data_IF_799432517731
#
_entry.id   IF_799432517731
#
_cell.length_a   1.000
_cell.length_b   1.000
_cell.length_c   1.000
_cell.angle_alpha   90.00
_cell.angle_beta   90.00
_cell.angle_gamma   90.00
#
_symmetry.space_group_name_H-M   'P 1'
#
loop_
_entity.id
_entity.type
_entity.pdbx_description
1 polymer ?
#
# COMPACT_ATOMS: atom_id res chain seq x y z
N UNK A 1 -3.61 2.27 13.99
CA UNK A 1 -4.96 3.31 13.61
C UNK A 1 -4.92 3.26 12.05
N UNK A 2 -3.90 3.33 11.52
CA UNK A 2 -4.08 3.42 9.64
C UNK A 2 -3.65 4.84 9.47
N UNK A 3 -4.44 5.53 7.90
CA UNK A 3 -3.99 6.41 6.88
C UNK A 3 -3.35 6.44 6.22
N UNK A 4 -2.54 5.44 5.82
CA UNK A 4 -1.93 5.26 4.19
C UNK A 4 -2.72 4.65 3.32
N UNK A 5 -3.47 3.39 4.07
CA UNK A 5 -4.30 2.71 3.17
C UNK A 5 -5.46 2.42 3.43
N UNK A 6 -5.82 2.45 4.88
CA UNK A 6 -7.32 2.41 5.52
C UNK A 6 -6.90 3.11 6.54
N UNK A 7 -8.39 3.12 7.65
CA UNK A 7 -8.44 3.48 8.75
C UNK A 7 -9.38 2.73 9.63
N UNK A 8 -9.33 2.52 11.27
CA UNK A 8 -9.84 1.83 11.69
C UNK A 8 -11.12 1.90 11.99
N UNK A 9 -11.56 3.50 12.00
CA UNK A 9 -12.71 4.46 12.38
C UNK A 9 -13.46 3.73 11.06
N UNK A 10 -12.71 3.20 9.87
CA UNK A 10 -14.09 2.94 8.76
C UNK A 10 -14.50 1.55 9.01
N UNK A 11 -13.67 0.85 9.76
CA UNK A 11 -13.92 -0.36 9.87
C UNK A 11 -14.94 -0.40 10.69
N UNK A 12 -14.99 0.20 12.17
CA UNK A 12 -15.86 0.60 12.79
C UNK A 12 -16.96 0.70 12.65
N UNK A 13 -16.99 2.00 11.60
CA UNK A 13 -18.49 2.24 11.22
C UNK A 13 -18.95 0.94 9.71
N UNK A 14 -18.56 0.18 9.60
CA UNK A 14 -18.55 -1.09 8.43
C UNK A 14 -19.60 -2.09 9.35
N UNK A 15 -18.80 -2.10 10.76
CA UNK A 15 -19.28 -2.96 11.43
C UNK A 15 -20.75 -2.63 12.46
N UNK A 16 -20.36 -1.76 12.64
CA UNK A 16 -22.06 -0.33 12.98
C UNK A 16 -23.20 -0.52 11.46
N UNK A 17 -22.83 -0.19 10.84
CA UNK A 17 -23.64 -0.72 9.47
C UNK A 17 -23.98 -1.62 9.05
N UNK A 18 -23.30 -3.07 9.73
CA UNK A 18 -23.63 -4.16 9.31
C UNK A 18 -24.50 -4.75 10.23
N UNK A 19 -24.72 -4.13 11.84
CA UNK A 19 -25.40 -4.28 13.11
C UNK A 19 -26.69 -3.55 12.60
N UNK A 20 -26.65 -2.29 12.42
CA UNK A 20 -27.75 -1.95 11.83
C UNK A 20 -28.58 -2.58 10.55
N UNK A 21 -28.02 -2.98 9.79
CA UNK A 21 -28.72 -3.91 9.11
C UNK A 21 -28.85 -5.24 9.29
N UNK A 22 -28.98 -5.60 10.20
CA UNK A 22 -29.15 -6.68 10.96
C UNK A 22 -28.10 -8.01 11.12
N UNK A 23 -27.00 -7.81 10.09
CA UNK A 23 -25.95 -9.01 9.96
C UNK A 23 -25.71 -9.70 11.35
N UNK A 24 -25.95 -10.81 11.47
CA UNK A 24 -25.19 -11.52 12.68
C UNK A 24 -24.15 -12.15 12.46
N UNK A 25 -23.25 -12.34 11.02
CA UNK A 25 -22.22 -13.24 10.82
C UNK A 25 -21.39 -12.29 10.56
N UNK A 26 -20.41 -11.96 10.46
CA UNK A 26 -19.61 -10.64 9.88
C UNK A 26 -18.22 -11.42 10.39
N UNK A 27 -17.19 -11.25 9.26
CA UNK A 27 -15.93 -11.45 9.25
C UNK A 27 -14.64 -10.63 8.77
N UNK A 28 -13.79 -10.14 10.03
CA UNK A 28 -12.65 -9.36 9.26
C UNK A 28 -11.65 -10.17 8.98
N UNK A 29 -10.84 -10.30 7.95
CA UNK A 29 -10.06 -10.16 7.58
C UNK A 29 -8.21 -9.12 7.81
N UNK A 30 -7.95 -9.21 9.00
CA UNK A 30 -6.86 -7.89 9.31
C UNK A 30 -5.27 -8.12 8.59
N UNK A 31 -5.36 -7.27 7.72
CA UNK A 31 -3.99 -6.85 6.83
C UNK A 31 -3.12 -5.94 7.97
N UNK A 32 -2.06 -6.89 8.46
CA UNK A 32 -1.21 -6.25 9.14
C UNK A 32 -0.24 -5.13 8.24
N UNK A 33 0.26 -4.33 8.74
CA UNK A 33 1.38 -3.12 8.43
C UNK A 33 2.70 -3.40 8.34
N UNK A 34 2.65 -2.97 9.56
CA UNK A 34 5.00 -2.85 10.43
C UNK A 34 5.26 -1.82 9.30
N UNK A 35 5.30 -1.46 8.48
CA UNK A 35 5.81 -0.41 7.56
C UNK A 35 5.21 1.64 7.64
N UNK A 36 3.71 1.45 7.62
CA UNK A 36 3.44 2.57 7.88
C UNK A 36 3.52 2.83 9.18
N UNK A 37 3.45 2.04 10.42
CA UNK A 37 3.11 1.82 11.41
C UNK A 37 4.77 1.17 12.15
N UNK A 38 4.84 1.27 13.73
CA UNK A 38 6.37 0.52 13.95
C UNK A 38 5.73 -1.12 13.33
N UNK A 39 7.33 -1.61 13.71
CA UNK A 39 6.98 -3.06 12.84
C UNK A 39 6.41 -3.94 13.67
N UNK A 40 6.22 -4.03 15.19
CA UNK A 40 5.79 -4.52 15.93
C UNK A 40 4.59 -4.24 16.72
N UNK A 41 3.38 -3.56 16.46
CA UNK A 41 2.42 -2.87 16.91
C UNK A 41 1.14 -3.62 16.88
N UNK A 42 0.77 -4.65 15.87
CA UNK A 42 -0.56 -5.50 15.80
C UNK A 42 -1.08 -5.93 16.80
N UNK A 43 -0.42 -5.99 18.39
CA UNK A 43 -0.99 -6.74 19.09
C UNK A 43 -2.43 -5.80 19.55
N UNK A 44 -2.03 -4.43 19.69
CA UNK A 44 -2.66 -3.19 20.35
C UNK A 44 -4.00 -2.97 19.55
N UNK A 45 -3.43 -3.13 17.79
CA UNK A 45 -5.06 -2.70 17.14
C UNK A 45 -5.80 -4.02 16.89
N UNK A 46 -5.35 -5.68 17.07
CA UNK A 46 -5.83 -6.24 17.20
C UNK A 46 -6.72 -6.61 18.52
N UNK A 47 -6.36 -5.78 19.20
CA UNK A 47 -7.10 -6.13 20.54
C UNK A 47 -8.28 -5.07 20.60
N UNK A 48 -7.76 -4.14 20.04
CA UNK A 48 -8.90 -2.88 20.01
C UNK A 48 -10.15 -3.25 19.14
N UNK A 49 -9.78 -4.09 17.55
CA UNK A 49 -10.56 -4.44 16.83
C UNK A 49 -11.59 -5.57 17.57
N UNK A 50 -11.15 -6.31 18.39
CA UNK A 50 -11.40 -7.68 18.83
C UNK A 50 -12.88 -6.82 19.85
N UNK A 51 -12.19 -5.41 21.07
CA UNK A 51 -12.82 -5.03 21.59
C UNK A 51 -14.14 -4.48 21.64
N UNK A 52 -13.85 -3.40 20.18
CA UNK A 52 -15.13 -2.55 19.30
C UNK A 52 -16.28 -3.62 18.79
N UNK A 53 -15.33 -4.38 18.56
CA UNK A 53 -16.83 -5.51 17.69
C UNK A 53 -17.57 -5.94 18.77
N UNK A 54 -16.61 -6.37 19.93
CA UNK A 54 -17.65 -6.83 20.87
C UNK A 54 -18.84 -5.39 21.32
N UNK A 55 -18.35 -4.57 21.72
CA UNK A 55 -19.01 -3.47 21.97
C UNK A 55 -20.20 -3.26 21.11
N UNK A 56 -19.62 -3.03 20.06
CA UNK A 56 -21.12 -3.07 18.22
C UNK A 56 -21.85 -4.28 18.93
N UNK A 57 -21.38 -5.66 18.81
CA UNK A 57 -22.21 -6.58 19.53
C UNK A 57 -22.21 -7.35 17.58
N UNK A 58 -21.20 -7.44 17.09
CA UNK A 58 -20.82 -8.00 15.94
C UNK A 58 -19.26 -8.28 15.66
N UNK A 59 -19.28 -9.27 14.21
CA UNK A 59 -17.83 -9.28 14.20
C UNK A 59 -16.64 -10.02 15.03
N UNK A 60 -16.14 -10.78 13.64
CA UNK A 60 -15.03 -11.81 14.42
C UNK A 60 -13.73 -11.53 13.43
N UNK A 61 -12.51 -11.55 14.30
CA UNK A 61 -11.14 -11.64 13.43
C UNK A 61 -11.14 -12.95 12.62
N UNK A 62 -11.21 -13.16 11.40
CA UNK A 62 -11.39 -14.72 10.76
C UNK A 62 -10.18 -15.14 10.34
N UNK A 63 -9.42 -14.23 9.58
CA UNK A 63 -7.51 -13.76 9.63
C UNK A 63 -6.68 -13.15 9.59
N UNK A 64 -5.68 -13.40 9.73
CA UNK A 64 -4.51 -12.50 9.77
C UNK A 64 -3.00 -12.46 8.93
N UNK A 65 -3.25 -11.75 8.26
CA UNK A 65 -1.98 -11.42 7.11
C UNK A 65 -0.98 -10.39 7.45
N UNK A 66 0.32 -10.33 6.62
CA UNK A 66 1.02 -9.21 7.07
C UNK A 66 0.90 -8.74 5.48
N UNK A 67 1.13 -7.07 5.52
CA UNK A 67 1.11 -6.57 3.97
C UNK A 67 1.83 -7.18 2.99
N UNK A 68 3.18 -7.82 3.28
CA UNK A 68 3.69 -8.32 2.20
C UNK A 68 3.22 -9.75 1.55
N UNK A 69 1.81 -10.35 1.95
CA UNK A 69 1.41 -11.20 1.56
C UNK A 69 0.05 -10.90 0.93
N UNK A 70 -0.88 -10.27 1.53
CA UNK A 70 -2.06 -9.36 1.16
C UNK A 70 -2.01 -8.44 0.70
N UNK A 71 -1.19 -7.81 0.39
CA UNK A 71 -1.19 -6.54 0.15
C UNK A 71 -0.11 -6.47 -1.11
N UNK A 72 0.49 -7.15 -2.23
CA UNK A 72 1.18 -6.94 -2.60
C UNK A 72 1.00 -6.24 -3.93
N UNK A 73 2.16 -5.79 -4.88
CA UNK A 73 1.29 -4.74 -6.30
C UNK A 73 2.49 -5.03 -7.35
N UNK A 74 3.38 -5.89 -7.26
CA UNK A 74 4.08 -6.77 -7.85
C UNK A 74 3.97 -7.97 -8.88
N UNK A 75 2.93 -8.41 -8.82
CA UNK A 75 2.27 -9.63 -9.10
C UNK A 75 3.08 -10.99 -8.75
N UNK A 76 3.51 -10.49 -7.62
CA UNK A 76 3.92 -11.99 -6.82
C UNK A 76 2.88 -12.83 -6.63
N UNK A 77 2.22 -13.37 -7.09
CA UNK A 77 0.80 -14.39 -6.80
C UNK A 77 0.96 -15.22 -5.83
N UNK A 78 2.08 -15.99 -5.65
CA UNK A 78 2.87 -16.87 -4.73
C UNK A 78 2.39 -16.72 -3.41
N UNK A 79 2.59 -15.01 -3.25
CA UNK A 79 2.15 -14.46 -1.58
C UNK A 79 0.73 -14.30 -1.67
N UNK A 80 -0.03 -13.86 -2.78
CA UNK A 80 -1.08 -12.95 -2.77
C UNK A 80 -2.10 -14.50 -2.74
N UNK A 81 -1.50 -16.08 -3.03
CA UNK A 81 -2.24 -16.68 -2.97
C UNK A 81 -2.55 -17.48 -1.28
N UNK A 82 -1.22 -17.14 -0.75
CA UNK A 82 -1.90 -18.06 0.73
C UNK A 82 -2.81 -16.68 1.53
N UNK A 83 -2.93 -15.46 1.42
CA UNK A 83 -4.07 -14.80 1.73
C UNK A 83 -5.15 -14.85 1.13
N UNK A 84 -5.15 -15.38 0.01
CA UNK A 84 -6.57 -15.65 -0.71
C UNK A 84 -7.12 -16.93 -0.18
N UNK A 85 -6.43 -18.05 -0.41
CA UNK A 85 -6.55 -19.57 0.65
C UNK A 85 -7.00 -19.10 2.04
N UNK A 86 -6.06 -18.50 2.58
CA UNK A 86 -6.98 -18.07 3.89
C UNK A 86 -7.99 -17.55 4.06
N UNK A 87 -8.71 -16.50 3.41
CA UNK A 87 -9.89 -15.52 3.10
C UNK A 87 -10.94 -16.62 2.82
N UNK A 88 -10.29 -17.19 1.26
CA UNK A 88 -11.89 -18.02 0.89
C UNK A 88 -12.06 -19.38 0.88
N UNK A 89 -11.30 -19.97 1.69
CA UNK A 89 -11.02 -21.09 2.08
C UNK A 89 -10.94 -21.42 4.00
N UNK A 90 -10.37 -20.87 4.36
CA UNK A 90 -9.98 -21.07 5.37
C UNK A 90 -8.67 -22.05 5.72
N UNK A 91 -8.02 -21.62 4.50
CA UNK A 91 -6.76 -22.68 4.34
C UNK A 91 -5.80 -22.06 4.84
N UNK A 92 -4.86 -22.10 5.80
CA UNK A 92 -3.49 -22.07 5.80
C UNK A 92 -2.65 -22.59 7.08
N UNK A 93 -1.58 -22.51 7.00
CA UNK A 93 -0.51 -23.70 7.57
C UNK A 93 -0.88 -23.48 8.86
N UNK A 94 -1.00 -22.49 10.05
CA UNK A 94 -1.32 -22.18 11.14
C UNK A 94 -2.82 -21.80 11.13
N UNK A 95 -3.65 -22.69 11.76
CA UNK A 95 -5.10 -22.39 12.94
C UNK A 95 -4.83 -21.77 14.39
N UNK A 96 -5.03 -20.79 14.56
CA UNK A 96 -4.85 -19.83 15.99
C UNK A 96 -5.93 -19.76 16.59
N UNK A 97 -6.14 -19.73 18.02
CA UNK A 97 -7.39 -20.14 18.81
C UNK A 97 -7.72 -18.17 19.02
N UNK A 98 -7.01 -17.77 18.58
CA UNK A 98 -7.62 -15.95 18.76
C UNK A 98 -6.37 -15.41 17.67
N UNK A 99 -6.85 -14.07 17.31
CA UNK A 99 -5.43 -13.24 16.60
C UNK A 99 -4.83 -12.74 17.03
N UNK A 100 -4.57 -12.65 18.46
CA UNK A 100 -3.39 -12.20 19.18
C UNK A 100 -2.65 -13.39 19.85
N UNK A 101 -3.35 -14.79 19.61
CA UNK A 101 -2.43 -15.86 19.83
C UNK A 101 -1.02 -16.30 18.88
N UNK A 102 -2.04 -16.06 17.59
CA UNK A 102 -1.35 -16.29 16.43
C UNK A 102 -0.11 -15.20 15.94
N UNK A 103 -0.83 -14.02 16.48
CA UNK A 103 0.45 -12.95 15.95
C UNK A 103 1.60 -13.11 17.06
N UNK A 104 1.43 -13.24 18.17
CA UNK A 104 2.48 -13.23 19.40
C UNK A 104 3.33 -15.20 18.88
N UNK A 105 2.49 -15.95 18.56
CA UNK A 105 3.04 -16.99 17.90
C UNK A 105 4.11 -17.06 16.51
N UNK A 106 3.35 -16.02 15.75
CA UNK A 106 4.32 -15.09 14.47
C UNK A 106 5.42 -14.70 15.28
N UNK A 107 5.39 -13.94 16.22
CA UNK A 107 6.40 -12.77 16.43
C UNK A 107 7.92 -13.83 17.12
N UNK A 108 7.27 -14.86 17.68
CA UNK A 108 8.34 -15.63 19.04
C UNK A 108 9.02 -16.62 17.19
N UNK A 109 8.45 -16.88 15.93
CA UNK A 109 9.63 -17.59 14.63
C UNK A 109 10.43 -16.81 14.63
N UNK A 110 11.40 -17.60 15.25
CA UNK A 110 13.00 -16.92 14.68
C UNK A 110 13.40 -17.99 14.08
N UNK A 111 12.91 -18.97 12.91
CA UNK A 111 13.35 -19.84 12.02
C UNK A 111 13.80 -19.01 10.52
N UNK A 112 13.52 -18.20 10.49
CA UNK A 112 13.93 -16.79 9.21
C UNK A 112 14.83 -16.16 9.64
N UNK A 113 14.35 -15.51 11.13
CA UNK A 113 15.53 -14.24 11.54
C UNK A 113 15.87 -14.00 12.78
N UNK A 114 16.83 -14.20 13.24
CA UNK A 114 17.03 -14.41 14.81
C UNK A 114 16.13 -12.74 15.29
N UNK A 115 15.57 -11.97 15.07
CA UNK A 115 14.77 -11.46 15.84
C UNK A 115 13.40 -11.40 15.52
N UNK A 116 13.34 -12.19 14.98
CA UNK A 116 11.53 -12.75 14.61
C UNK A 116 10.85 -12.35 13.79
N UNK A 117 9.76 -12.59 13.16
CA UNK A 117 8.82 -11.77 12.17
C UNK A 117 8.57 -10.76 12.79
N UNK A 118 8.57 -9.62 12.17
CA UNK A 118 7.19 -8.15 11.89
C UNK A 118 5.85 -8.44 11.18
N UNK A 119 5.20 -7.59 11.64
CA UNK A 119 4.08 -7.55 11.30
C UNK A 119 3.52 -7.41 9.72
N UNK A 120 4.51 -6.64 8.98
CA UNK A 120 4.58 -6.84 7.20
C UNK A 120 4.85 -8.41 7.31
N UNK A 121 5.25 -9.27 7.72
CA UNK A 121 6.02 -10.67 7.32
C UNK A 121 4.98 -11.88 7.97
N UNK A 122 3.92 -11.30 8.35
CA UNK A 122 2.96 -12.61 9.19
C UNK A 122 2.66 -13.16 7.96
N UNK A 123 3.19 -14.40 8.14
CA UNK A 123 2.39 -15.40 7.38
C UNK A 123 1.25 -15.39 7.75
N UNK A 124 0.02 -15.67 6.26
CA UNK A 124 -1.56 -15.70 6.61
C UNK A 124 -1.58 -16.97 7.37
N UNK A 125 -2.69 -16.62 8.79
CA UNK A 125 -3.23 -17.72 9.36
C UNK A 125 -4.48 -17.79 9.57
N UNK A 126 -5.62 -18.52 10.13
CA UNK A 126 -6.66 -18.38 10.62
C UNK A 126 -7.06 -18.67 11.58
N UNK A 127 -8.10 -18.22 11.92
CA UNK A 127 -8.79 -18.02 13.18
C UNK A 127 -9.94 -19.05 13.50
N UNK A 128 -9.71 -19.65 14.85
CA UNK A 128 -10.36 -21.27 15.24
C UNK A 128 -12.02 -20.57 14.93
N UNK A 129 -12.83 -21.37 14.44
CA UNK A 129 -14.33 -20.78 14.24
C UNK A 129 -14.75 -20.44 12.77
N UNK A 130 -13.57 -20.05 11.95
CA UNK A 130 -13.63 -19.35 10.65
C UNK A 130 -13.93 -20.30 9.89
N UNK A 131 -14.78 -20.92 8.57
CA UNK A 131 -14.65 -22.17 7.73
C UNK A 131 -14.57 -21.14 6.45
N UNK A 132 -14.01 -20.44 6.01
CA UNK A 132 -14.14 -19.53 4.55
C UNK A 132 -15.44 -19.39 3.76
N UNK A 133 -15.58 -18.77 2.95
CA UNK A 133 -16.48 -18.14 2.59
C UNK A 133 -17.11 -19.18 1.57
N UNK A 134 -18.51 -18.66 1.14
CA UNK A 134 -19.53 -19.28 0.48
C UNK A 134 -20.66 -18.87 -0.20
N UNK A 135 -21.23 -19.45 -1.44
CA UNK A 135 -22.32 -18.74 -2.50
C UNK A 135 -23.00 -17.38 -1.25
N UNK A 136 -23.62 -16.55 -2.12
CA UNK A 136 -24.22 -16.26 -0.74
C UNK A 136 -23.43 -14.93 0.34
N UNK A 137 -22.60 -15.39 0.90
CA UNK A 137 -21.58 -14.22 1.92
C UNK A 137 -21.45 -12.70 0.40
N UNK A 138 -21.07 -11.90 1.00
CA UNK A 138 -20.59 -10.39 0.42
C UNK A 138 -19.69 -9.86 1.19
N UNK A 139 -18.54 -9.68 0.55
CA UNK A 139 -16.83 -8.81 0.65
C UNK A 139 -16.89 -7.33 0.51
N UNK A 140 -16.45 -6.70 1.42
CA UNK A 140 -15.99 -5.19 1.25
C UNK A 140 -14.69 -5.06 1.93
N UNK A 141 -14.18 -4.70 0.81
CA UNK A 141 -12.64 -4.29 0.91
C UNK A 141 -12.57 -2.71 1.30
N UNK A 142 -12.43 -2.06 2.29
CA UNK A 142 -12.47 -0.81 3.12
C UNK A 142 -10.83 -0.14 2.80
N UNK A 143 -10.26 -0.40 2.34
CA UNK A 143 -9.15 0.50 1.69
C UNK A 143 -9.62 1.10 0.97
N UNK A 144 -8.87 2.71 0.78
CA UNK A 144 -9.30 3.99 -0.16
C UNK A 144 -8.32 3.97 -0.77
N UNK A 145 -7.12 3.28 -0.23
CA UNK A 145 -5.67 3.36 -1.50
C UNK A 145 -6.00 2.52 -2.32
N UNK A 146 -6.44 2.32 -3.56
CA UNK A 146 -6.00 1.24 -4.11
C UNK A 146 -5.00 0.30 -4.66
N UNK A 147 -3.58 0.99 -4.88
CA UNK A 147 -2.57 0.55 -5.36
C UNK A 147 -2.15 -1.06 -4.77
N UNK A 148 -2.41 -1.48 -3.40
CA UNK A 148 -2.00 -2.32 -2.93
C UNK A 148 -3.23 -3.28 -2.91
N UNK A 149 -4.66 -2.96 -3.02
CA UNK A 149 -5.72 -3.67 -2.80
C UNK A 149 -6.46 -4.19 -4.39
N UNK A 150 -5.90 -3.69 -5.23
CA UNK A 150 -6.14 -4.00 -6.97
C UNK A 150 -5.62 -5.84 -7.34
N UNK A 151 -4.64 -6.11 -6.80
CA UNK A 151 -3.69 -7.38 -6.78
C UNK A 151 -5.33 -8.68 -6.47
N UNK A 152 -5.46 -8.32 -4.99
CA UNK A 152 -5.93 -9.58 -3.91
C UNK A 152 -7.40 -9.31 -4.44
N UNK A 153 -7.74 -8.04 -5.20
CA UNK A 153 -9.51 -8.17 -5.52
C UNK A 153 -9.65 -8.57 -7.15
N UNK A 154 -8.77 -8.63 -8.06
CA UNK A 154 -8.75 -9.09 -9.20
C UNK A 154 -9.06 -11.02 -8.85
N UNK A 155 -8.08 -11.50 -8.13
CA UNK A 155 -8.14 -13.12 -7.42
C UNK A 155 -9.46 -13.22 -6.97
N UNK A 156 -10.57 -12.37 -6.22
CA UNK A 156 -11.81 -12.86 -5.88
C UNK A 156 -12.71 -12.38 -7.46
N UNK A 157 -12.72 -11.27 -8.30
CA UNK A 157 -13.43 -10.99 -9.07
C UNK A 157 -13.53 -11.06 -10.21
N UNK A 158 -12.53 -11.13 -10.28
CA UNK A 158 -12.23 -11.59 -12.31
C UNK A 158 -13.01 -12.30 -12.46
N UNK A 159 -13.46 -13.02 -13.87
CA UNK A 159 -14.12 -13.94 -14.68
C UNK A 159 -12.71 -15.14 -14.49
N UNK A 160 -11.93 -14.40 -15.50
CA UNK A 160 -10.99 -15.27 -16.03
C UNK A 160 -9.42 -14.11 -14.95
N UNK A 161 -9.11 -15.49 -14.29
CA UNK A 161 -8.01 -14.90 -13.61
C UNK A 161 -6.89 -16.06 -13.72
N UNK A 162 -5.55 -15.63 -14.05
CA UNK A 162 -4.38 -16.53 -14.33
C UNK A 162 -3.28 -16.47 -13.19
N UNK A 163 -3.45 -15.77 -11.88
CA UNK A 163 -2.37 -15.93 -11.09
C UNK A 163 -1.90 -16.82 -10.29
N UNK A 164 -3.19 -17.59 -10.02
CA UNK A 164 -3.06 -18.88 -9.67
C UNK A 164 -4.24 -19.93 -9.31
N UNK A 165 -4.33 -21.05 -9.38
CA UNK A 165 -5.36 -21.89 -9.40
C UNK A 165 -6.27 -21.38 -8.51
N UNK A 166 -7.84 -21.42 -8.33
CA UNK A 166 -8.62 -20.69 -7.53
C UNK A 166 -9.87 -21.47 -7.76
N UNK A 167 -11.23 -21.69 -6.62
CA UNK A 167 -12.74 -22.23 -7.18
C UNK A 167 -13.10 -21.16 -8.15
N UNK A 168 -13.32 -21.91 -8.80
CA UNK A 168 -14.37 -20.59 -10.17
C UNK A 168 -15.75 -20.34 -9.39
N UNK A 169 -16.30 -22.13 -8.62
CA UNK A 169 -17.57 -21.85 -8.50
C UNK A 169 -18.02 -20.93 -7.62
N UNK A 170 -16.86 -20.27 -6.32
CA UNK A 170 -17.08 -19.63 -5.67
C UNK A 170 -17.28 -17.82 -5.79
N UNK A 171 -18.57 -17.47 -5.94
CA UNK A 171 -19.36 -16.38 -6.17
C UNK A 171 -19.75 -15.51 -5.35
N UNK A 172 -18.81 -14.27 -5.21
CA UNK A 172 -18.94 -13.59 -3.62
C UNK A 172 -19.30 -11.96 -4.46
N UNK A 173 -20.59 -11.08 -4.15
CA UNK A 173 -20.70 -9.77 -4.16
C UNK A 173 -19.40 -9.55 -3.37
N UNK A 174 -18.58 -8.52 -4.24
CA UNK A 174 -17.67 -7.50 -3.78
C UNK A 174 -17.53 -6.02 -3.72
N UNK A 175 -17.46 -5.35 -2.95
CA UNK A 175 -17.44 -4.02 -3.00
C UNK A 175 -15.98 -3.67 -2.47
N UNK A 176 -15.24 -2.52 -2.70
CA UNK A 176 -14.57 -1.59 -2.69
C UNK A 176 -14.47 -0.28 -2.24
N UNK A 177 -13.99 0.49 -1.16
CA UNK A 177 -14.22 1.68 -0.97
C UNK A 177 -14.22 2.77 -1.90
N UNK A 178 -12.98 2.38 -2.68
CA UNK A 178 -12.85 3.64 -3.82
C UNK A 178 -12.59 2.52 -4.98
N UNK A 179 -12.64 3.10 -6.39
CA UNK A 179 -12.34 2.43 -7.42
C UNK A 179 -10.91 2.05 -7.53
N UNK A 180 -10.82 0.80 -7.88
CA UNK A 180 -9.80 0.00 -7.68
C UNK A 180 -9.02 -0.28 -8.91
N UNK A 181 -9.54 -0.38 -9.73
CA UNK A 181 -9.42 -0.32 -11.69
C UNK A 181 -10.77 0.22 -12.02
N UNK A 182 -10.26 0.78 -13.33
CA UNK A 182 -11.49 1.08 -14.18
C UNK A 182 -12.64 -0.39 -14.89
N UNK A 183 -13.77 -0.57 -14.13
CA UNK A 183 -13.82 -1.60 -15.37
C UNK A 183 -13.81 -2.70 -14.47
N UNK A 184 -13.42 -3.11 -13.33
CA UNK A 184 -12.92 -4.40 -12.19
C UNK A 184 -15.15 -4.46 -11.85
N UNK A 185 -14.93 -5.54 -11.57
CA UNK A 185 -16.09 -6.28 -11.36
C UNK A 185 -16.19 -6.25 -10.04
N UNK A 186 -16.25 -5.14 -9.58
CA UNK A 186 -16.48 -4.50 -7.70
C UNK A 186 -17.34 -3.50 -7.72
N UNK A 187 -18.53 -3.23 -6.83
CA UNK A 187 -19.30 -2.05 -6.56
C UNK A 187 -18.45 -1.27 -5.97
N UNK A 188 -18.46 0.00 -5.78
CA UNK A 188 -17.43 1.29 -6.09
C UNK A 188 -18.52 1.80 -4.82
N UNK A 189 -18.35 2.14 -3.32
CA UNK A 189 -18.82 2.80 -2.40
C UNK A 189 -18.72 3.90 -2.55
N UNK A 190 -17.20 4.53 -2.76
CA UNK A 190 -16.90 6.03 -2.79
C UNK A 190 -16.30 6.16 -4.12
N UNK A 191 -16.99 6.57 -5.50
CA UNK A 191 -16.64 6.51 -6.79
C UNK A 191 -15.68 7.78 -6.71
N UNK A 192 -14.16 7.77 -7.59
CA UNK A 192 -13.35 9.19 -7.74
C UNK A 192 -14.36 10.52 -8.48
N UNK A 193 -14.27 11.81 -7.37
CA UNK A 193 -14.67 12.54 -7.71
C UNK A 193 -13.65 13.34 -8.90
N UNK A 194 -14.07 13.63 -9.95
CA UNK A 194 -13.20 14.41 -11.40
C UNK A 194 -12.76 15.82 -10.64
N UNK A 195 -11.40 15.18 -10.32
CA UNK A 195 -10.60 17.14 -10.32
C UNK A 195 -10.51 17.33 -11.53
N UNK A 196 -11.10 18.64 -11.83
CA UNK A 196 -11.01 19.71 -12.81
C UNK A 196 -9.71 20.23 -12.42
N UNK A 197 -9.13 20.91 -14.02
CA UNK A 197 -8.58 21.94 -13.70
C UNK A 197 -6.77 21.40 -12.84
N UNK A 198 -6.63 20.09 -12.58
CA UNK A 198 -5.48 19.83 -12.84
C UNK A 198 -4.40 20.36 -13.52
N UNK A 199 -3.13 20.39 -12.77
CA UNK A 199 -1.43 21.31 -13.39
C UNK A 199 -1.13 20.66 -14.73
N UNK A 200 -1.81 19.91 -15.25
CA UNK A 200 -0.80 18.58 -16.47
C UNK A 200 -2.55 19.15 -17.59
N UNK A 201 -3.59 19.31 -17.11
CA UNK A 201 -4.88 19.92 -17.81
C UNK A 201 -4.57 21.31 -18.11
N UNK A 202 -3.91 22.65 -16.67
CA UNK A 202 -3.62 23.82 -17.48
C UNK A 202 -2.52 23.75 -18.31
N UNK A 203 -1.62 23.11 -18.24
CA UNK A 203 -0.41 23.17 -18.90
C UNK A 203 -0.47 22.60 -20.65
N UNK A 204 -1.56 21.72 -20.72
CA UNK A 204 -2.42 21.36 -21.92
C UNK A 204 -2.87 22.39 -22.67
N UNK A 205 -3.82 22.92 -22.00
CA UNK A 205 -4.68 23.84 -22.48
C UNK A 205 -4.36 25.28 -22.95
N UNK A 206 -2.97 25.21 -22.43
CA UNK A 206 -1.73 27.04 -22.53
C UNK A 206 -1.10 26.25 -24.19
N UNK A 207 -1.30 25.37 -24.55
CA UNK A 207 -0.27 24.55 -25.36
C UNK A 207 1.35 24.15 -25.27
N UNK A 208 1.36 24.13 -24.04
CA UNK A 208 2.73 23.34 -23.75
C UNK A 208 2.80 21.93 -23.46
N UNK A 209 3.95 21.86 -23.20
CA UNK A 209 4.32 19.84 -23.56
C UNK A 209 5.04 19.72 -21.79
N UNK A 210 4.44 18.56 -21.42
CA UNK A 210 5.16 18.41 -20.16
C UNK A 210 5.70 16.87 -20.17
N UNK A 211 6.99 16.72 -19.47
CA UNK A 211 7.47 15.34 -19.43
C UNK A 211 7.41 14.88 -18.00
N UNK A 212 6.79 13.60 -17.85
CA UNK A 212 6.78 13.10 -16.20
C UNK A 212 7.73 11.65 -16.04
N UNK A 213 8.38 11.68 -15.38
CA UNK A 213 9.41 10.75 -14.64
C UNK A 213 9.43 10.11 -13.38
N UNK A 214 9.44 9.28 -13.28
CA UNK A 214 9.70 8.63 -11.88
C UNK A 214 10.35 7.27 -12.29
N UNK A 215 10.90 6.19 -11.16
CA UNK A 215 11.19 5.07 -10.93
C UNK A 215 9.98 3.91 -10.65
N UNK A 216 9.51 3.06 -10.70
CA UNK A 216 8.66 2.29 -10.93
C UNK A 216 7.92 2.29 -9.31
N UNK A 217 8.42 2.63 -8.26
CA UNK A 217 7.72 3.03 -6.93
C UNK A 217 6.73 4.31 -6.50
N UNK A 218 7.38 5.09 -7.48
CA UNK A 218 6.98 6.83 -7.82
C UNK A 218 6.12 7.07 -9.43
N UNK A 219 6.12 6.14 -10.14
CA UNK A 219 5.34 6.66 -11.81
C UNK A 219 3.95 6.47 -11.21
N UNK A 220 3.30 6.27 -10.51
CA UNK A 220 2.39 6.32 -10.57
C UNK A 220 1.52 7.61 -9.67
N UNK A 221 2.83 7.84 -8.92
CA UNK A 221 2.58 9.51 -8.18
C UNK A 221 2.58 10.27 -9.16
N UNK A 222 3.36 10.40 -9.98
CA UNK A 222 3.66 11.96 -10.95
C UNK A 222 3.19 11.60 -12.27
N UNK A 223 2.46 10.72 -12.63
CA UNK A 223 1.34 10.53 -13.63
C UNK A 223 -0.22 10.51 -13.25
N UNK A 224 -0.87 9.27 -13.16
CA UNK A 224 -2.27 8.81 -12.24
C UNK A 224 -2.52 10.07 -11.14
N UNK A 225 -1.57 9.93 -10.10
CA UNK A 225 -2.40 10.76 -8.79
C UNK A 225 -2.31 12.21 -9.17
N UNK A 226 -1.12 12.70 -9.98
CA UNK A 226 -0.96 14.26 -9.94
C UNK A 226 -2.08 14.33 -11.29
N UNK A 227 -2.51 13.98 -11.91
CA UNK A 227 -3.28 13.90 -12.83
C UNK A 227 -5.09 13.85 -12.48
N UNK A 228 -5.03 13.57 -11.05
CA UNK A 228 -6.00 13.80 -10.09
C UNK A 228 -7.25 12.48 -10.60
N UNK A 229 -6.60 11.03 -10.57
CA UNK A 229 -6.74 9.97 -10.90
C UNK A 229 -7.32 9.63 -12.68
N UNK A 230 -6.69 10.15 -13.29
CA UNK A 230 -6.66 9.97 -14.67
C UNK A 230 -5.84 9.03 -15.61
N UNK A 231 -6.13 8.01 -15.81
CA UNK A 231 -4.84 7.86 -16.14
C UNK A 231 -4.09 7.36 -17.23
N UNK A 232 -5.35 8.42 -18.39
CA UNK A 232 -4.82 8.94 -19.85
C UNK A 232 -3.83 10.35 -19.86
N UNK A 233 -2.70 10.28 -20.38
CA UNK A 233 -2.24 11.53 -20.76
C UNK A 233 -2.43 12.34 -21.14
N UNK A 234 -2.39 13.67 -20.85
CA UNK A 234 -2.63 14.85 -21.48
C UNK A 234 -2.11 14.99 -22.81
N UNK A 235 -2.61 15.59 -23.48
CA UNK A 235 -2.13 16.17 -25.06
C UNK A 235 -1.02 16.92 -24.83
N UNK A 236 0.16 16.05 -25.14
CA UNK A 236 1.72 17.34 -25.00
C UNK A 236 2.50 16.22 -23.83
N UNK A 237 1.71 15.56 -22.94
CA UNK A 237 2.06 14.74 -21.79
C UNK A 237 3.18 13.96 -22.50
N UNK A 238 4.54 13.36 -22.18
CA UNK A 238 5.09 12.39 -22.54
C UNK A 238 5.91 12.13 -21.24
N UNK A 239 5.88 10.19 -20.96
CA UNK A 239 6.15 9.75 -19.70
C UNK A 239 7.49 8.88 -20.17
N UNK A 240 8.09 8.93 -19.11
CA UNK A 240 9.29 8.29 -18.95
C UNK A 240 9.29 6.69 -17.65
N UNK A 241 8.85 5.96 -17.57
CA UNK A 241 9.47 4.96 -16.64
C UNK A 241 10.97 4.54 -16.81
N UNK A 242 11.18 4.70 -15.56
CA UNK A 242 12.65 4.05 -15.06
C UNK A 242 12.06 2.63 -14.13
N UNK A 243 12.97 1.34 -14.05
CA UNK A 243 12.22 0.25 -13.20
C UNK A 243 13.54 0.21 -12.01
N UNK A 244 12.97 0.36 -10.92
CA UNK A 244 13.11 0.15 -9.64
C UNK A 244 14.02 -1.18 -9.39
N UNK A 245 15.14 -0.90 -8.78
CA UNK A 245 16.18 -2.14 -8.30
C UNK A 245 15.13 -3.30 -8.03
N UNK A 246 15.88 -4.53 -8.22
CA UNK A 246 15.09 -5.80 -7.80
C UNK A 246 15.41 -6.39 -6.40
N UNK A 247 15.39 -5.62 -5.23
CA UNK A 247 16.42 -5.81 -4.03
C UNK A 247 15.04 -6.10 -2.70
N UNK A 248 14.93 -6.86 -2.09
CA UNK A 248 14.10 -7.56 -1.56
C UNK A 248 13.89 -5.98 -0.15
N UNK A 249 14.35 -4.89 -0.29
CA UNK A 249 14.38 -3.91 0.70
C UNK A 249 15.42 -2.22 0.26
N UNK A 250 14.94 -1.30 -0.02
CA UNK A 250 15.49 -0.78 -0.07
C UNK A 250 16.72 -0.07 0.30
N UNK A 251 17.24 0.25 1.77
CA UNK A 251 18.56 -0.07 2.27
C UNK A 251 19.55 -0.87 2.04
N UNK A 252 19.01 -2.14 1.06
CA UNK A 252 19.91 -2.67 0.63
C UNK A 252 20.51 -2.55 -1.09
N UNK A 253 19.96 -0.83 -2.07
CA UNK A 253 20.81 -0.44 -3.03
C UNK A 253 19.82 1.13 -2.46
N UNK A 254 20.52 2.03 -1.35
CA UNK A 254 19.84 3.45 -1.12
C UNK A 254 20.10 4.50 -2.36
N UNK A 255 20.75 4.43 -3.56
CA UNK A 255 20.66 5.22 -4.25
C UNK A 255 19.39 4.74 -5.42
N UNK A 256 18.91 3.36 -5.18
CA UNK A 256 18.07 3.32 -6.13
C UNK A 256 18.07 3.16 -7.36
N UNK A 257 17.06 4.16 -8.52
CA UNK A 257 17.26 4.24 -9.83
C UNK A 257 17.38 6.38 -9.80
N UNK A 258 17.74 6.70 -8.93
CA UNK A 258 17.87 8.30 -9.06
C UNK A 258 18.79 8.73 -9.99
N UNK A 259 19.93 7.48 -10.24
CA UNK A 259 21.05 8.53 -11.16
C UNK A 259 20.62 7.93 -12.88
N UNK A 260 20.10 7.10 -12.93
CA UNK A 260 19.35 6.72 -14.44
C UNK A 260 18.46 7.85 -14.60
N UNK A 261 17.21 8.04 -13.48
CA UNK A 261 16.39 8.78 -13.90
C UNK A 261 16.53 10.39 -14.25
N UNK A 262 17.89 10.64 -13.36
CA UNK A 262 18.60 12.12 -13.94
C UNK A 262 19.08 12.21 -15.50
N UNK A 263 19.74 10.82 -15.20
CA UNK A 263 20.78 10.87 -16.65
C UNK A 263 19.44 11.27 -18.04
N UNK A 264 17.98 10.94 -17.92
CA UNK A 264 16.80 10.64 -18.81
C UNK A 264 16.52 11.96 -18.93
N UNK A 265 16.65 13.64 -17.74
CA UNK A 265 16.05 14.17 -17.64
C UNK A 265 16.66 14.92 -17.81
N UNK A 266 16.59 16.38 -19.08
CA UNK A 266 16.97 17.52 -18.82
C UNK A 266 15.48 18.99 -18.62
N UNK A 267 14.44 18.37 -18.74
CA UNK A 267 13.29 19.22 -19.01
C UNK A 267 11.83 18.37 -18.36
N UNK A 268 11.90 17.91 -17.11
CA UNK A 268 10.09 17.36 -16.53
C UNK A 268 9.76 17.89 -15.16
N UNK A 269 8.82 17.19 -14.73
CA UNK A 269 8.73 16.43 -13.47
C UNK A 269 8.48 15.40 -13.04
N UNK A 270 9.54 15.61 -12.17
CA UNK A 270 10.94 14.24 -11.72
C UNK A 270 10.12 14.55 -9.98
N UNK A 271 10.09 12.59 -9.48
CA UNK A 271 10.22 12.25 -8.25
C UNK A 271 11.33 11.29 -7.86
N UNK A 272 12.03 11.80 -7.27
CA UNK A 272 12.79 11.07 -6.77
C UNK A 272 12.33 10.05 -5.24
N UNK A 273 12.54 8.58 -5.62
CA UNK A 273 11.38 7.53 -4.72
C UNK A 273 12.84 7.50 -3.32
N UNK A 274 13.72 8.09 -3.29
CA UNK A 274 14.90 7.64 -2.56
C UNK A 274 14.70 7.55 -1.11
N UNK A 275 13.98 8.73 -0.79
CA UNK A 275 13.89 9.69 0.26
C UNK A 275 12.78 8.91 1.93
N UNK A 276 11.37 9.00 0.74
CA UNK A 276 10.55 7.65 1.01
C UNK A 276 10.74 6.29 1.23
N UNK A 277 11.25 5.58 0.36
CA UNK A 277 11.03 4.27 0.22
C UNK A 277 12.38 3.57 1.10
N UNK A 278 13.54 4.20 1.02
CA UNK A 278 14.64 4.26 2.14
C UNK A 278 14.60 4.29 3.34
N UNK A 279 13.47 5.41 3.53
CA UNK A 279 13.23 5.78 4.80
C UNK A 279 12.02 4.87 5.64
N UNK A 280 11.25 3.93 5.01
CA UNK A 280 10.39 3.05 5.52
C UNK A 280 11.35 2.02 6.29
N UNK A 281 12.17 1.77 6.04
CA UNK A 281 12.95 0.68 5.75
C UNK A 281 13.66 0.72 7.82
N UNK A 282 13.85 2.04 8.18
CA UNK A 282 14.15 2.46 9.74
C UNK A 282 15.62 2.67 9.84
N UNK A 283 16.67 2.62 8.63
CA UNK A 283 17.94 1.94 8.55
C UNK A 283 18.53 3.37 8.20
N UNK A 284 19.38 3.63 9.12
CA UNK A 284 19.71 5.15 9.03
C UNK A 284 20.74 5.76 8.46
N UNK A 285 22.05 4.85 8.18
CA UNK A 285 22.78 4.58 7.08
C UNK A 285 22.50 4.53 5.72
N UNK A 286 21.62 3.86 5.53
CA UNK A 286 20.79 3.70 3.71
C UNK A 286 20.38 4.99 4.13
N UNK A 287 19.85 5.69 4.92
CA UNK A 287 18.93 6.87 4.47
C UNK A 287 19.62 7.98 4.29
N UNK A 288 20.86 8.05 4.93
CA UNK A 288 21.96 8.75 4.39
C UNK A 288 22.50 9.05 3.68
N UNK A 289 22.69 7.99 2.70
CA UNK A 289 22.74 7.60 1.38
C UNK A 289 21.83 7.92 0.20
N UNK A 290 20.80 7.55 0.69
CA UNK A 290 19.71 7.85 -0.04
C UNK A 290 19.80 9.37 -0.07
N UNK A 291 19.56 10.12 1.00
CA UNK A 291 19.65 11.53 0.88
C UNK A 291 21.21 11.99 -0.01
N UNK A 292 22.35 11.73 0.42
CA UNK A 292 23.63 12.34 -0.54
C UNK A 292 23.18 11.60 -2.01
N UNK A 293 22.29 10.73 -2.20
CA UNK A 293 22.34 10.47 -3.85
C UNK A 293 21.30 11.73 -4.60
N UNK A 294 20.30 11.71 -3.68
CA UNK A 294 19.19 12.59 -4.25
C UNK A 294 19.96 14.17 -4.53
N UNK A 295 20.37 14.57 -3.12
CA UNK A 295 20.95 15.75 -3.31
C UNK A 295 21.86 15.60 -4.45
N UNK A 296 23.29 15.05 -4.81
CA UNK A 296 23.97 14.91 -6.01
C UNK A 296 22.85 15.26 -7.46
N UNK A 297 21.90 14.05 -7.41
CA UNK A 297 21.26 14.35 -8.43
C UNK A 297 20.04 15.64 -8.37
N UNK A 298 19.73 16.30 -7.59
CA UNK A 298 18.69 17.27 -7.85
C UNK A 298 19.93 18.57 -8.14
N UNK A 299 21.05 18.59 -8.02
CA UNK A 299 21.78 19.50 -8.29
C UNK A 299 22.16 20.02 -9.99
N UNK A 300 22.67 18.29 -10.12
CA UNK A 300 23.02 18.41 -11.30
C UNK A 300 21.56 18.61 -12.84
N UNK A 301 20.12 18.28 -11.80
CA UNK A 301 19.05 18.47 -12.78
C UNK A 301 19.39 20.61 -12.64
N UNK A 302 18.99 20.85 -12.06
CA UNK A 302 18.87 22.53 -11.22
C UNK A 302 20.38 22.71 -12.17
N UNK A 303 21.28 22.53 -12.25
CA UNK A 303 21.98 23.05 -13.36
C UNK A 303 22.04 22.85 -14.73
N UNK A 304 21.71 21.72 -15.21
CA UNK A 304 21.30 21.59 -16.40
C UNK A 304 19.88 22.83 -16.76
N UNK A 305 19.02 22.96 -15.85
CA UNK A 305 17.67 23.67 -16.00
C UNK A 305 18.10 25.09 -16.19
N UNK A 306 19.33 25.66 -15.11
CA UNK A 306 19.86 27.26 -15.25
C UNK A 306 20.39 27.27 -16.64
N UNK A 307 21.31 26.20 -17.25
CA UNK A 307 22.15 26.76 -18.62
C UNK A 307 21.34 26.75 -19.74
N UNK A 308 19.45 26.46 -19.60
CA UNK A 308 18.68 26.62 -20.63
C UNK A 308 18.26 27.84 -19.88
N UNK A 309 18.37 28.67 -18.87
CA UNK A 309 17.19 29.41 -18.59
C UNK A 309 16.16 29.31 -18.08
N UNK A 310 15.71 28.15 -17.67
CA UNK A 310 14.53 27.47 -16.79
C UNK A 310 14.61 27.65 -15.47
N UNK A 311 13.62 27.98 -15.04
CA UNK A 311 13.18 27.91 -13.29
C UNK A 311 12.78 26.38 -12.64
N UNK A 312 13.27 26.17 -11.69
CA UNK A 312 13.57 24.73 -11.05
C UNK A 312 12.60 25.33 -9.49
N UNK A 313 11.41 24.65 -9.30
CA UNK A 313 10.41 24.87 -7.61
C UNK A 313 10.97 23.13 -7.45
N UNK A 314 11.17 23.10 -5.67
CA UNK A 314 11.34 21.87 -5.52
C UNK A 314 10.79 21.82 -4.72
N UNK A 315 10.11 20.45 -4.20
CA UNK A 315 9.02 20.66 -2.95
C UNK A 315 9.10 18.80 -2.43
N UNK A 316 8.35 18.55 -1.54
CA UNK A 316 7.92 17.33 -1.46
C UNK A 316 6.47 16.88 -1.18
N UNK A 317 5.62 16.00 -1.23
CA UNK A 317 4.72 15.48 -0.99
C UNK A 317 4.40 15.44 0.35
N UNK A 318 5.47 14.46 1.05
CA UNK A 318 5.07 14.36 2.86
C UNK A 318 6.64 14.27 3.16
N UNK A 319 6.64 14.43 4.31
CA UNK A 319 8.21 14.04 5.13
C UNK A 319 8.29 12.45 5.65
N UNK A 320 9.40 12.07 5.59
CA UNK A 320 9.80 10.49 5.93
C UNK A 320 11.24 10.48 6.77
N UNK A 321 12.02 10.65 5.81
CA UNK A 321 13.60 10.72 5.79
C UNK A 321 14.23 11.85 7.08
N UNK A 322 13.06 12.56 7.13
CA UNK A 322 13.16 13.88 8.53
C UNK A 322 13.56 13.60 9.64
N UNK A 323 12.36 12.48 10.29
CA UNK A 323 12.55 11.67 11.22
C UNK A 323 12.98 10.20 10.95
N UNK A 324 13.94 9.79 11.47
CA UNK A 324 14.53 8.70 11.49
C UNK A 324 14.39 7.50 12.84
N UNK A 325 13.87 8.34 13.93
CA UNK A 325 13.71 7.83 15.12
C UNK A 325 12.72 8.09 15.83
N UNK A 326 11.97 7.57 16.90
CA UNK A 326 10.84 7.79 17.91
C UNK A 326 11.71 7.87 19.32
N UNK A 327 11.57 8.85 19.82
CA UNK A 327 12.60 9.19 20.82
C UNK A 327 11.94 8.74 22.55
N UNK A 328 9.97 9.06 22.07
CA UNK A 328 9.19 8.52 23.06
C UNK A 328 9.07 6.90 23.25
N UNK A 329 9.40 6.12 21.66
CA UNK A 329 9.41 4.49 22.49
C UNK A 329 10.05 3.99 21.96
N UNK A 330 11.68 4.76 21.86
CA UNK A 330 13.08 4.28 21.47
C UNK A 330 12.96 3.02 20.76
N UNK A 331 12.77 3.45 19.35
CA UNK A 331 12.77 2.63 18.06
C UNK A 331 12.45 3.69 16.79
N UNK A 332 13.06 2.78 15.88
CA UNK A 332 13.08 3.24 14.52
C UNK A 332 11.95 3.99 14.03
N UNK A 333 11.90 5.23 13.62
CA UNK A 333 10.74 5.66 13.09
C UNK A 333 10.47 5.66 11.05
N UNK A 334 9.57 4.83 11.03
CA UNK A 334 9.17 4.12 9.55
C UNK A 334 7.96 5.24 8.75
N UNK A 335 7.47 6.07 9.59
CA UNK A 335 5.95 6.96 9.10
C UNK A 335 6.55 7.92 8.06
N UNK A 336 5.59 8.60 7.50
CA UNK A 336 5.23 9.78 6.77
C UNK A 336 5.17 10.71 8.14
N UNK A 337 6.03 11.86 8.12
CA UNK A 337 5.35 12.90 8.73
C UNK A 337 4.69 14.55 8.01
N UNK A 338 4.25 15.12 8.64
CA UNK A 338 3.74 16.47 7.98
C UNK A 338 5.14 17.59 8.36
N UNK A 339 6.32 17.40 8.07
CA UNK A 339 6.91 18.63 8.50
C UNK A 339 6.96 19.12 6.95
N UNK A 340 7.23 20.38 7.05
CA UNK A 340 7.48 21.44 5.38
C UNK A 340 8.78 20.90 4.99
#
# INVERSE_FOLDING_TARGET
PGGVHSHDDHLFAVLELAKREGLTEVWIHAFLDGRDVPPKSAQEYLEAVEKKAAEIGVGKIATVSGRYYAMDRDKRWEREQLAYEAIAHAKAKTVAKTAVAGLLASYADTSEKPEGVTDEFVVPFVVEGYHGMKNGDGAIFYNFRPDRARQLTHAFVDAKFDGFARDESLKIPFATFSEYEAGMNALVAFPPEEIDNTFGQYVQDLGYTQLRIAETEKYAHVTFFFNGGVEQPYKGEDRILVHSPKVATYDLQPEMSAIEVTDKVVEAILNYANCDMVGHTGVVPAVVKAVETVDTCVGRFVDAIREVGGEVCITADHGNADKMWDYDNNQPFTKHTTKP
#
